data_IF_920863139055
#
_entry.id   IF_920863139055
#
_cell.length_a   1.000
_cell.length_b   1.000
_cell.length_c   1.000
_cell.angle_alpha   90.00
_cell.angle_beta   90.00
_cell.angle_gamma   90.00
#
_symmetry.space_group_name_H-M   'P 1'
#
loop_
_entity.id
_entity.type
_entity.pdbx_description
1 polymer ?
#
# COMPACT_ATOMS: atom_id res chain seq x y z
N UNK A 1 -25.68 -1.70 -1.52
CA UNK A 1 -24.60 -1.86 -0.94
C UNK A 1 -24.29 -0.87 0.44
N UNK A 2 -23.20 -0.59 0.95
CA UNK A 2 -22.28 -0.13 2.11
C UNK A 2 -22.17 1.16 2.09
N UNK A 3 -21.82 1.69 0.75
CA UNK A 3 -21.71 2.93 0.14
C UNK A 3 -23.22 3.68 0.24
N UNK A 4 -24.37 2.77 -0.08
CA UNK A 4 -25.25 3.32 -0.09
C UNK A 4 -25.91 3.96 1.33
N UNK A 5 -25.84 2.80 2.25
CA UNK A 5 -26.16 2.80 3.69
C UNK A 5 -25.49 4.24 4.27
N UNK A 6 -24.36 4.72 4.32
CA UNK A 6 -23.09 5.20 4.80
C UNK A 6 -24.09 6.32 3.74
N UNK A 7 -24.34 6.91 2.90
CA UNK A 7 -24.66 7.71 1.87
C UNK A 7 -26.18 8.69 2.21
N UNK A 8 -26.73 7.51 3.01
CA UNK A 8 -28.19 7.96 3.81
C UNK A 8 -28.02 8.52 5.26
N UNK A 9 -26.87 7.77 6.02
CA UNK A 9 -26.89 7.76 7.09
C UNK A 9 -26.01 9.53 7.21
N UNK A 10 -25.19 10.03 6.48
CA UNK A 10 -25.08 11.17 5.59
C UNK A 10 -26.12 12.43 5.47
N UNK A 11 -26.50 11.84 4.54
CA UNK A 11 -28.43 12.71 4.05
C UNK A 11 -29.12 13.16 5.68
N UNK A 12 -28.97 11.92 6.74
CA UNK A 12 -29.94 11.90 7.42
C UNK A 12 -29.50 12.65 8.16
N UNK A 13 -27.89 12.45 8.43
CA UNK A 13 -27.78 13.38 9.79
C UNK A 13 -27.32 15.01 9.25
N UNK A 14 -27.13 15.24 8.14
CA UNK A 14 -27.05 16.62 7.88
C UNK A 14 -28.39 17.26 7.56
N UNK A 15 -29.36 16.47 7.16
CA UNK A 15 -31.00 17.07 7.11
C UNK A 15 -31.33 17.20 8.39
N UNK A 16 -30.89 17.01 10.00
CA UNK A 16 -31.46 17.37 11.19
C UNK A 16 -31.58 18.74 11.66
N UNK A 17 -32.48 18.87 12.46
CA UNK A 17 -32.49 20.41 12.68
C UNK A 17 -31.55 20.43 13.76
N UNK A 18 -31.08 19.41 14.82
CA UNK A 18 -30.02 19.80 15.10
C UNK A 18 -28.15 19.78 14.65
N UNK A 19 -28.51 19.44 13.60
CA UNK A 19 -27.03 19.59 12.99
C UNK A 19 -27.02 20.87 12.04
N UNK A 20 -25.72 21.16 11.92
CA UNK A 20 -24.94 22.59 10.89
C UNK A 20 -25.62 21.93 9.42
N UNK A 21 -25.64 20.91 9.10
CA UNK A 21 -25.62 20.31 7.60
C UNK A 21 -24.34 19.80 7.34
N UNK A 22 -22.61 20.01 7.92
CA UNK A 22 -21.73 19.08 7.89
C UNK A 22 -21.51 18.21 8.25
N UNK A 23 -21.04 17.04 7.69
CA UNK A 23 -20.68 15.95 8.48
C UNK A 23 -19.52 15.47 7.38
N UNK A 24 -18.62 14.57 8.53
CA UNK A 24 -16.84 14.30 8.27
C UNK A 24 -17.68 12.60 8.79
N UNK A 25 -16.32 12.18 7.76
CA UNK A 25 -16.00 10.94 8.27
C UNK A 25 -14.70 10.38 8.66
N UNK A 26 -14.34 9.68 9.68
CA UNK A 26 -13.55 8.82 9.41
C UNK A 26 -13.15 7.70 10.28
N UNK A 27 -12.13 6.92 9.87
CA UNK A 27 -12.33 5.25 10.21
C UNK A 27 -11.10 4.65 9.71
N UNK A 28 -10.29 3.68 9.82
CA UNK A 28 -9.21 2.84 9.49
C UNK A 28 -10.10 1.35 8.98
N UNK A 29 -8.97 1.14 8.02
CA UNK A 29 -9.27 0.00 7.25
C UNK A 29 -10.78 0.12 6.31
N UNK A 30 -11.85 -1.08 6.57
CA UNK A 30 -12.77 -0.98 5.70
C UNK A 30 -13.54 -0.07 5.93
N UNK A 31 -13.67 0.84 7.35
CA UNK A 31 -14.39 2.19 7.58
C UNK A 31 -13.69 3.58 6.64
N UNK A 32 -12.00 3.46 6.43
CA UNK A 32 -11.67 3.99 5.70
C UNK A 32 -12.02 4.10 4.01
N UNK A 33 -12.13 2.25 3.53
CA UNK A 33 -12.82 1.86 2.36
C UNK A 33 -14.23 2.75 2.25
N UNK A 34 -15.21 2.59 2.97
CA UNK A 34 -16.58 3.27 2.95
C UNK A 34 -16.48 4.70 2.91
N UNK A 35 -15.65 5.08 3.42
CA UNK A 35 -15.56 6.73 2.92
C UNK A 35 -15.69 7.06 1.54
N UNK A 36 -14.69 6.71 0.72
CA UNK A 36 -14.69 6.64 -0.41
C UNK A 36 -16.32 6.27 -1.47
N UNK A 37 -16.37 5.05 -1.15
CA UNK A 37 -18.02 4.64 -1.20
C UNK A 37 -18.90 5.95 -1.11
N UNK A 38 -19.43 6.09 0.15
CA UNK A 38 -19.99 7.48 -0.26
C UNK A 38 -19.92 8.88 -0.79
N UNK A 39 -18.69 9.04 -0.93
CA UNK A 39 -18.26 10.18 -1.53
C UNK A 39 -17.94 9.83 -3.07
N UNK A 40 -18.25 8.54 -3.72
CA UNK A 40 -18.30 8.62 -5.03
C UNK A 40 -19.95 8.37 -5.31
N UNK A 41 -20.86 8.12 -4.18
CA UNK A 41 -22.22 8.72 -4.27
C UNK A 41 -22.37 10.01 -4.39
N UNK A 42 -21.85 10.76 -3.66
CA UNK A 42 -21.44 12.56 -3.81
C UNK A 42 -22.61 12.98 -2.44
N UNK A 43 -22.71 13.88 -1.87
CA UNK A 43 -23.86 14.37 -0.81
C UNK A 43 -22.59 15.97 -0.81
N UNK A 44 -23.87 17.35 -0.58
CA UNK A 44 -23.89 18.22 -0.06
C UNK A 44 -23.52 18.38 1.43
N UNK A 45 -23.80 17.81 2.09
CA UNK A 45 -23.64 17.46 3.76
C UNK A 45 -21.95 16.94 4.02
N UNK A 46 -21.96 15.97 3.05
CA UNK A 46 -20.41 15.35 3.28
C UNK A 46 -19.56 16.35 3.32
N UNK A 47 -18.62 17.01 3.80
CA UNK A 47 -17.58 17.93 3.70
C UNK A 47 -15.89 17.59 3.61
N UNK A 48 -16.03 16.50 4.34
CA UNK A 48 -14.46 15.76 4.69
C UNK A 48 -14.64 14.30 4.70
N UNK A 49 -13.48 13.75 4.62
CA UNK A 49 -13.13 12.42 4.75
C UNK A 49 -11.71 12.52 5.28
N UNK A 50 -11.88 11.07 6.38
CA UNK A 50 -10.33 10.95 6.73
C UNK A 50 -10.16 9.53 6.56
N UNK A 51 -9.82 8.82 5.81
CA UNK A 51 -9.06 7.21 5.17
C UNK A 51 -7.82 7.12 5.77
N UNK A 52 -8.06 6.84 6.98
CA UNK A 52 -6.50 5.97 7.58
C UNK A 52 -6.43 4.39 7.01
N UNK A 53 -5.50 4.05 5.94
CA UNK A 53 -5.54 2.66 5.85
C UNK A 53 -6.45 2.25 4.69
N UNK A 54 -7.05 3.04 4.19
CA UNK A 54 -8.54 2.95 3.34
C UNK A 54 -8.70 2.69 1.97
N UNK A 55 -8.59 1.66 1.62
CA UNK A 55 -8.58 1.20 0.03
C UNK A 55 -9.46 2.39 -1.12
N UNK A 56 -9.22 2.89 -2.13
CA UNK A 56 -9.91 3.39 -3.05
C UNK A 56 -10.13 2.39 -4.10
N UNK A 57 -9.85 1.32 -4.07
CA UNK A 57 -10.23 0.14 -5.08
C UNK A 57 -10.37 -1.32 -4.47
N UNK A 58 -10.80 -2.44 -5.08
CA UNK A 58 -11.03 -3.21 -3.95
C UNK A 58 -9.75 -4.18 -4.84
N UNK A 59 -10.13 -4.57 -6.10
CA UNK A 59 -9.11 -5.34 -7.17
C UNK A 59 -7.66 -4.84 -6.61
N UNK A 60 -6.73 -3.89 -6.95
CA UNK A 60 -5.47 -3.30 -6.76
C UNK A 60 -5.35 -4.08 -5.00
N UNK A 61 -6.44 -4.02 -4.11
CA UNK A 61 -5.68 -4.32 -2.56
C UNK A 61 -5.16 -5.94 -3.09
N UNK A 62 -6.21 -6.67 -3.58
CA UNK A 62 -6.73 -8.09 -3.40
C UNK A 62 -5.45 -8.64 -4.65
N UNK A 63 -5.00 -7.61 -5.50
CA UNK A 63 -4.08 -7.93 -7.10
C UNK A 63 -2.95 -7.33 -6.81
N UNK A 64 -2.09 -7.36 -6.92
CA UNK A 64 -0.11 -6.91 -6.83
C UNK A 64 -0.22 -7.19 -8.45
N UNK A 65 -0.09 -6.16 -9.32
CA UNK A 65 0.04 -6.34 -11.02
C UNK A 65 -0.17 -7.95 -11.51
N UNK A 66 -0.56 -8.09 -11.01
CA UNK A 66 -1.83 -9.48 -11.50
C UNK A 66 -1.26 -10.89 -10.31
N UNK A 67 -0.66 -10.30 -8.88
CA UNK A 67 -0.42 -11.27 -7.89
C UNK A 67 -1.25 -11.42 -6.95
N UNK A 68 -2.12 -12.68 -6.64
CA UNK A 68 -3.43 -12.15 -5.45
C UNK A 68 -2.52 -12.60 -3.94
N UNK A 69 -3.19 -11.43 -3.17
CA UNK A 69 -2.38 -11.37 -1.90
C UNK A 69 -3.04 -12.67 -1.19
N UNK A 70 -1.93 -13.40 -0.06
CA UNK A 70 -2.33 -14.55 0.66
C UNK A 70 -2.72 -14.21 1.65
N UNK A 71 -3.11 -12.98 2.16
CA UNK A 71 -3.68 -12.06 3.20
C UNK A 71 -5.43 -12.28 2.97
N UNK A 72 -5.58 -11.45 1.54
CA UNK A 72 -6.86 -11.16 1.14
C UNK A 72 -7.72 -12.40 0.79
N UNK A 73 -6.94 -13.71 0.82
CA UNK A 73 -7.33 -14.72 0.59
C UNK A 73 -7.83 -15.78 1.74
N UNK A 74 -7.12 -15.62 2.64
CA UNK A 74 -7.37 -16.05 3.96
C UNK A 74 -8.24 -15.14 4.52
N UNK A 75 -8.67 -13.77 4.37
CA UNK A 75 -9.61 -13.17 4.80
C UNK A 75 -10.83 -12.64 4.67
N UNK A 76 -10.98 -13.16 3.46
CA UNK A 76 -11.97 -13.78 2.84
C UNK A 76 -13.12 -15.33 3.02
N UNK A 77 -11.93 -16.18 4.26
CA UNK A 77 -12.26 -17.07 4.68
C UNK A 77 -12.64 -16.90 5.82
N UNK A 78 -12.13 -15.86 6.49
CA UNK A 78 -12.04 -15.69 7.91
C UNK A 78 -13.63 -14.54 8.26
N UNK A 79 -14.03 -13.94 7.17
CA UNK A 79 -15.18 -13.01 6.98
C UNK A 79 -16.13 -14.15 6.70
N UNK A 80 -15.96 -15.01 6.24
CA UNK A 80 -17.03 -16.14 6.12
C UNK A 80 -17.53 -16.78 6.99
N UNK A 81 -16.04 -17.46 7.82
CA UNK A 81 -16.59 -18.17 8.59
C UNK A 81 -17.07 -17.77 10.14
N UNK A 82 -16.92 -16.50 10.17
CA UNK A 82 -17.38 -15.16 11.35
C UNK A 82 -19.21 -15.17 10.93
N UNK A 83 -19.25 -15.17 9.48
CA UNK A 83 -20.72 -15.09 9.13
C UNK A 83 -21.46 -16.27 9.06
N UNK A 84 -20.84 -17.20 9.14
CA UNK A 84 -21.59 -18.68 9.27
C UNK A 84 -22.52 -18.76 10.88
N UNK A 85 -21.46 -18.20 11.59
CA UNK A 85 -22.19 -18.56 13.05
C UNK A 85 -23.03 -17.80 13.42
N UNK A 86 -23.41 -16.83 12.42
CA UNK A 86 -24.94 -16.28 13.20
C UNK A 86 -26.10 -16.84 11.90
N UNK A 87 -26.82 -17.84 12.63
CA UNK A 87 -27.96 -18.61 12.23
C UNK A 87 -28.03 -18.65 10.77
N UNK A 88 -27.66 -20.00 10.82
CA UNK A 88 -27.76 -20.70 9.07
C UNK A 88 -28.63 -20.55 8.44
N UNK A 89 -29.76 -20.39 9.51
CA UNK A 89 -31.18 -19.56 8.35
C UNK A 89 -31.55 -18.61 8.01
N UNK A 90 -31.06 -17.90 8.54
CA UNK A 90 -30.86 -16.25 7.84
C UNK A 90 -29.87 -16.32 6.64
N UNK A 91 -28.80 -16.69 6.65
CA UNK A 91 -28.12 -16.67 5.30
C UNK A 91 -28.51 -16.97 4.03
N UNK A 92 -29.13 -18.15 3.75
CA UNK A 92 -29.84 -18.34 2.75
C UNK A 92 -31.33 -17.45 2.04
N UNK A 93 -31.51 -16.54 3.03
CA UNK A 93 -32.61 -15.23 2.70
C UNK A 93 -31.97 -13.70 2.46
N UNK A 94 -30.55 -13.81 3.58
CA UNK A 94 -29.90 -12.09 3.14
C UNK A 94 -28.79 -12.75 1.91
N UNK A 95 -27.84 -13.80 1.75
CA UNK A 95 -27.01 -13.82 0.65
C UNK A 95 -26.97 -14.84 0.64
N UNK A 96 -28.18 -15.18 -0.82
CA UNK A 96 -28.62 -16.49 -1.19
C UNK A 96 -27.34 -17.10 -2.36
N UNK A 97 -26.12 -15.90 -2.71
CA UNK A 97 -24.82 -16.10 -3.87
C UNK A 97 -23.65 -15.78 -3.16
N UNK A 98 -23.78 -15.74 -1.56
CA UNK A 98 -22.72 -16.26 -0.45
C UNK A 98 -21.49 -17.47 -1.03
N UNK A 99 -21.97 -18.16 -1.04
CA UNK A 99 -21.59 -19.32 -1.29
C UNK A 99 -20.85 -19.77 -2.40
N UNK A 100 -21.50 -19.11 -3.62
CA UNK A 100 -20.97 -19.09 -4.75
C UNK A 100 -19.75 -17.94 -5.09
N UNK A 101 -19.98 -16.88 -4.49
CA UNK A 101 -18.92 -15.80 -4.14
C UNK A 101 -17.94 -16.30 -3.71
N UNK A 102 -17.94 -17.10 -2.65
CA UNK A 102 -16.84 -17.64 -1.60
C UNK A 102 -15.77 -18.95 -2.22
N UNK A 103 -16.85 -19.58 -3.28
CA UNK A 103 -15.50 -20.38 -3.71
C UNK A 103 -15.57 -20.14 -5.69
N UNK A 104 -15.85 -19.19 -6.17
CA UNK A 104 -15.88 -18.87 -7.37
C UNK A 104 -14.88 -17.48 -6.98
N UNK A 105 -14.52 -17.03 -6.09
CA UNK A 105 -13.65 -16.00 -5.49
C UNK A 105 -12.25 -16.36 -5.08
N UNK A 106 -11.85 -17.31 -4.98
CA UNK A 106 -10.40 -18.27 -4.74
C UNK A 106 -10.16 -19.05 -5.80
N UNK A 107 -10.94 -19.59 -6.60
CA UNK A 107 -10.25 -20.53 -8.22
C UNK A 107 -10.19 -19.55 -8.93
N UNK A 108 -11.29 -18.34 -9.39
CA UNK A 108 -11.21 -17.47 -10.66
C UNK A 108 -9.48 -16.65 -10.09
N UNK A 109 -9.55 -16.21 -8.78
CA UNK A 109 -8.15 -15.64 -8.40
C UNK A 109 -7.15 -16.51 -8.47
N UNK A 110 -6.99 -17.48 -8.09
CA UNK A 110 -5.75 -18.25 -8.37
C UNK A 110 -5.56 -18.66 -9.75
N UNK A 111 -6.82 -18.59 -10.75
CA UNK A 111 -6.58 -18.70 -12.30
C UNK A 111 -5.57 -17.28 -12.87
N UNK A 112 -6.09 -16.04 -12.01
CA UNK A 112 -5.42 -14.89 -12.59
C UNK A 112 -6.54 -14.05 -14.19
N UNK A 113 -7.15 -14.87 -14.35
CA UNK A 113 -8.08 -14.68 -15.40
C UNK A 113 -9.53 -14.28 -14.53
N UNK A 114 -9.72 -12.51 -15.30
CA UNK A 114 -11.04 -11.88 -14.69
C UNK A 114 -11.75 -11.98 -15.46
N UNK A 115 -12.82 -13.15 -15.32
CA UNK A 115 -14.25 -13.01 -15.78
C UNK A 115 -14.93 -12.15 -16.08
N UNK A 116 -15.51 -11.20 -17.45
CA UNK A 116 -16.12 -10.22 -17.33
C UNK A 116 -17.38 -9.89 -16.39
N UNK A 117 -17.92 -10.69 -15.53
CA UNK A 117 -18.76 -10.63 -14.67
C UNK A 117 -17.51 -10.08 -13.53
N UNK A 118 -16.71 -10.84 -13.10
CA UNK A 118 -15.56 -10.46 -12.38
C UNK A 118 -14.88 -8.94 -12.40
N UNK A 119 -14.66 -8.31 -13.68
CA UNK A 119 -14.09 -7.19 -13.88
C UNK A 119 -15.64 -6.19 -13.94
N UNK A 120 -16.75 -6.27 -14.22
CA UNK A 120 -17.60 -5.91 -13.44
C UNK A 120 -17.89 -5.57 -11.98
N UNK A 121 -17.51 -6.38 -11.43
CA UNK A 121 -17.50 -6.52 -9.58
C UNK A 121 -16.17 -5.47 -9.48
N UNK A 122 -15.26 -5.96 -9.67
CA UNK A 122 -14.14 -4.61 -9.22
C UNK A 122 -14.69 -3.34 -9.80
N UNK A 123 -15.09 -3.15 -11.14
CA UNK A 123 -15.07 -1.72 -11.34
C UNK A 123 -15.87 -1.09 -10.67
N UNK A 124 -17.42 -1.57 -9.67
CA UNK A 124 -17.93 -0.80 -9.33
C UNK A 124 -17.23 -0.74 -7.73
N UNK A 125 -16.23 -1.37 -7.15
CA UNK A 125 -15.78 -1.00 -6.26
C UNK A 125 -14.60 -0.40 -6.43
N UNK A 126 -14.54 0.53 -7.34
CA UNK A 126 -13.52 1.27 -7.98
C UNK A 126 -13.55 2.92 -7.72
N UNK A 127 -13.83 3.39 -6.37
CA UNK A 127 -14.57 4.41 -6.25
C UNK A 127 -13.58 5.99 -6.70
N UNK A 128 -12.22 5.98 -6.73
CA UNK A 128 -11.32 7.14 -7.00
C UNK A 128 -11.88 8.18 -7.90
N UNK A 129 -12.27 8.18 -9.06
CA UNK A 129 -13.04 8.82 -10.24
C UNK A 129 -14.39 9.25 -9.79
N UNK A 130 -14.84 7.87 -9.70
CA UNK A 130 -16.37 8.71 -8.54
C UNK A 130 -17.05 9.92 -7.87
N UNK A 131 -15.61 9.29 -7.09
CA UNK A 131 -15.47 10.56 -5.79
C UNK A 131 -15.11 11.51 -6.44
N UNK A 132 -14.17 11.73 -7.41
CA UNK A 132 -13.27 12.89 -8.10
C UNK A 132 -14.64 13.73 -8.81
N UNK A 133 -15.63 13.02 -9.35
CA UNK A 133 -16.30 13.77 -10.15
C UNK A 133 -17.58 14.25 -9.26
N UNK A 134 -18.52 13.36 -8.29
CA UNK A 134 -19.16 13.43 -7.77
C UNK A 134 -19.29 14.80 -6.10
N UNK A 135 -18.26 14.36 -5.87
CA UNK A 135 -18.14 14.80 -4.56
C UNK A 135 -16.79 16.10 -4.31
N UNK A 136 -17.03 17.21 -3.79
CA UNK A 136 -16.09 18.58 -3.53
C UNK A 136 -15.46 18.30 -2.01
N UNK A 137 -15.42 17.92 -1.23
CA UNK A 137 -15.06 17.96 -0.35
C UNK A 137 -13.53 17.69 -0.11
N UNK A 138 -12.89 18.33 1.67
CA UNK A 138 -11.25 17.80 1.73
C UNK A 138 -11.11 16.75 2.38
N UNK A 139 -9.74 15.85 1.95
CA UNK A 139 -9.66 14.76 1.93
C UNK A 139 -8.25 14.91 3.14
N UNK A 140 -8.15 14.35 4.13
CA UNK A 140 -7.11 13.77 5.38
C UNK A 140 -6.64 12.29 5.25
N UNK A 141 -5.87 11.89 4.11
CA UNK A 141 -5.43 10.52 4.06
C UNK A 141 -3.93 10.49 5.12
N UNK A 142 -4.18 9.20 5.83
CA UNK A 142 -3.35 8.48 6.70
C UNK A 142 -3.22 7.36 6.74
N UNK A 143 -1.36 7.09 6.20
CA UNK A 143 -1.25 5.71 5.93
C UNK A 143 0.22 5.03 6.46
N UNK A 144 0.24 3.92 6.93
CA UNK A 144 1.68 3.09 7.31
C UNK A 144 2.27 2.56 6.13
N UNK A 145 3.49 2.91 6.09
CA UNK A 145 4.56 2.24 4.75
C UNK A 145 4.52 0.90 4.94
N UNK A 146 4.70 -0.02 6.32
CA UNK A 146 4.78 -0.99 6.51
C UNK A 146 3.06 -1.92 6.78
N UNK A 147 2.80 -1.12 6.22
CA UNK A 147 0.62 -1.95 6.14
C UNK A 147 0.88 -2.89 4.93
N UNK A 148 1.10 -4.19 5.18
CA UNK A 148 0.87 -4.90 4.56
C UNK A 148 -0.86 -5.37 3.80
N UNK A 149 -1.09 -5.34 4.92
CA UNK A 149 -2.82 -5.48 5.06
C UNK A 149 -3.90 -4.59 3.62
N UNK A 150 -3.84 -2.80 4.21
CA UNK A 150 -4.20 -2.29 3.10
C UNK A 150 -2.88 -1.61 2.54
N UNK A 151 -1.89 -1.76 2.15
CA UNK A 151 -0.75 -1.21 1.71
C UNK A 151 -0.99 0.27 1.13
N UNK A 152 0.36 0.97 1.12
CA UNK A 152 0.62 2.24 0.86
C UNK A 152 0.25 2.28 -0.62
N UNK A 153 0.72 1.60 -1.48
CA UNK A 153 0.33 1.52 -2.42
C UNK A 153 -1.58 1.98 -3.36
N UNK A 154 -2.09 1.89 -2.50
CA UNK A 154 -3.69 2.13 -2.60
C UNK A 154 -3.77 4.06 -2.64
N UNK A 155 -2.40 4.21 -1.96
CA UNK A 155 -2.88 5.92 -2.10
C UNK A 155 -1.55 6.92 -3.39
N UNK A 156 -0.44 5.45 -3.53
CA UNK A 156 0.58 5.85 -4.63
C UNK A 156 -0.07 5.45 -6.34
N UNK A 157 -0.63 4.23 -5.89
CA UNK A 157 -0.69 3.66 -7.08
C UNK A 157 -1.72 4.62 -8.33
N UNK A 158 -1.74 4.87 -9.52
CA UNK A 158 -2.50 5.43 -10.11
C UNK A 158 -2.90 4.63 -11.56
N UNK A 159 -3.58 3.86 -12.86
CA UNK A 159 -3.29 3.77 -13.85
C UNK A 159 -2.59 4.71 -14.23
N UNK A 160 -2.34 5.79 -14.34
CA UNK A 160 -1.88 6.56 -15.46
C UNK A 160 -0.70 7.02 -14.63
N UNK A 161 -0.29 6.32 -13.36
CA UNK A 161 1.43 6.79 -13.09
C UNK A 161 1.31 7.81 -12.24
N UNK A 162 0.06 8.89 -11.99
CA UNK A 162 0.01 9.86 -10.31
C UNK A 162 -0.60 9.25 -9.73
N UNK A 163 -0.27 9.43 -8.15
CA UNK A 163 -1.24 9.45 -7.67
C UNK A 163 -2.24 10.12 -7.19
N UNK A 164 -3.31 8.92 -6.49
CA UNK A 164 -5.19 9.86 -7.02
C UNK A 164 -4.87 11.23 -5.99
N UNK A 165 -4.47 11.63 -5.02
CA UNK A 165 -4.36 12.52 -4.18
C UNK A 165 -3.23 14.07 -4.83
N UNK A 166 -2.73 13.52 -5.74
CA UNK A 166 -2.39 14.35 -6.66
C UNK A 166 -3.09 15.27 -7.41
N UNK A 167 -3.94 14.29 -8.08
CA UNK A 167 -5.17 14.38 -9.03
C UNK A 167 -5.65 15.62 -8.04
N UNK A 168 -6.27 15.29 -7.09
CA UNK A 168 -7.18 16.53 -6.15
C UNK A 168 -6.91 17.29 -5.86
N UNK A 169 -5.28 17.73 -5.61
CA UNK A 169 -4.87 18.60 -5.00
C UNK A 169 -4.38 19.23 -6.32
N UNK A 170 -4.69 19.33 -8.03
CA UNK A 170 -3.68 19.86 -8.68
C UNK A 170 -5.84 20.12 -9.43
N UNK A 171 -6.63 19.79 -9.04
CA UNK A 171 -8.03 19.95 -9.21
C UNK A 171 -8.59 21.00 -8.03
N UNK A 172 -7.67 21.99 -6.79
CA UNK A 172 -8.11 22.60 -6.09
C UNK A 172 -8.74 21.84 -4.71
N UNK A 173 -8.87 20.41 -4.65
CA UNK A 173 -9.02 20.12 -3.11
C UNK A 173 -8.47 20.39 -2.18
N UNK A 174 -8.80 20.41 -1.31
CA UNK A 174 -8.08 20.42 0.51
C UNK A 174 -7.65 19.13 0.65
N UNK A 175 -6.11 18.71 0.33
CA UNK A 175 -5.68 17.24 0.68
C UNK A 175 -4.47 17.79 1.62
N UNK A 176 -4.25 16.60 2.57
CA UNK A 176 -3.36 16.51 3.62
C UNK A 176 -3.46 15.06 3.87
N UNK A 177 -1.79 14.99 3.79
CA UNK A 177 -1.61 13.48 4.13
C UNK A 177 -0.43 13.46 5.09
N UNK A 178 -0.64 12.01 5.94
CA UNK A 178 0.16 11.72 7.34
C UNK A 178 0.74 10.01 6.56
N UNK A 179 1.94 9.98 6.05
CA UNK A 179 2.81 8.92 5.73
C UNK A 179 3.55 8.64 7.03
N UNK A 180 3.53 7.48 8.01
CA UNK A 180 4.39 7.02 8.94
C UNK A 180 5.08 5.67 8.72
N UNK A 181 5.93 4.91 9.99
CA UNK A 181 6.33 4.06 9.52
C UNK A 181 5.85 2.74 10.22
N UNK A 182 3.99 2.20 10.66
CA UNK A 182 3.84 1.92 11.01
C UNK A 182 3.06 0.95 10.11
N UNK A 183 2.45 -0.31 10.74
CA UNK A 183 1.41 -1.00 10.01
C UNK A 183 0.15 -0.94 9.74
N UNK A 184 -1.02 -1.73 9.98
CA UNK A 184 -2.20 -1.70 10.11
C UNK A 184 -2.84 -0.93 11.39
N UNK A 185 -1.77 0.10 11.50
CA UNK A 185 -2.62 0.30 13.16
C UNK A 185 -2.89 1.96 12.91
N UNK A 186 -3.36 2.20 13.80
CA UNK A 186 -3.66 4.04 14.30
C UNK A 186 -1.88 4.71 14.27
N UNK A 187 -1.87 5.97 13.58
CA UNK A 187 -0.56 6.62 14.54
C UNK A 187 -0.15 6.48 15.16
N UNK A 188 -0.75 6.81 16.74
CA UNK A 188 -0.15 6.32 18.05
C UNK A 188 0.10 4.43 18.59
N UNK A 189 -0.18 3.43 17.70
CA UNK A 189 -0.28 2.30 17.78
C UNK A 189 0.92 2.13 17.13
N UNK A 190 1.95 0.89 17.81
CA UNK A 190 3.43 0.21 17.52
C UNK A 190 3.32 -1.24 18.42
N UNK A 191 3.00 -2.14 17.55
CA UNK A 191 3.43 -3.26 18.38
C UNK A 191 4.92 -3.98 18.36
N UNK A 192 5.01 -4.96 19.06
CA UNK A 192 6.12 -5.99 19.03
C UNK A 192 6.38 -6.49 18.12
N UNK A 193 5.25 -6.76 17.19
CA UNK A 193 5.35 -7.24 15.94
C UNK A 193 6.07 -6.41 14.80
N UNK A 194 5.60 -5.47 14.83
CA UNK A 194 5.91 -4.05 14.37
C UNK A 194 7.86 -4.23 14.09
N UNK A 195 7.97 -4.22 15.11
CA UNK A 195 9.34 -3.75 15.73
C UNK A 195 10.01 -5.29 15.15
N UNK A 196 9.96 -6.39 15.20
CA UNK A 196 10.28 -7.38 14.36
C UNK A 196 10.66 -7.09 13.14
N UNK A 197 9.48 -7.14 12.64
CA UNK A 197 9.40 -7.13 11.05
C UNK A 197 10.15 -5.83 10.37
N UNK A 198 10.28 -5.14 11.22
CA UNK A 198 10.63 -3.88 10.58
C UNK A 198 12.35 -3.85 10.89
N UNK A 199 12.81 -4.45 12.00
CA UNK A 199 14.02 -4.66 12.30
C UNK A 199 14.10 -3.39 13.44
N UNK A 200 13.44 -2.83 13.64
CA UNK A 200 13.31 -1.63 14.73
C UNK A 200 13.61 -2.58 16.45
N UNK A 201 14.04 -2.21 17.01
CA UNK A 201 14.27 -2.75 18.45
C UNK A 201 13.31 -1.82 19.35
N UNK A 202 12.32 -2.49 20.66
CA UNK A 202 11.13 -2.35 21.34
C UNK A 202 11.27 -0.86 21.11
N UNK A 203 12.29 0.03 21.89
CA UNK A 203 12.74 1.11 22.45
C UNK A 203 12.28 2.18 21.01
N UNK A 204 12.09 1.77 20.18
CA UNK A 204 11.72 2.30 19.06
C UNK A 204 10.25 2.90 18.64
N UNK A 205 9.55 2.16 20.13
CA UNK A 205 7.96 2.50 19.92
C UNK A 205 7.79 3.89 20.39
N UNK A 206 8.51 4.68 20.78
CA UNK A 206 7.79 5.81 20.78
C UNK A 206 8.30 6.91 19.77
N UNK A 207 9.48 6.73 18.93
CA UNK A 207 9.51 7.43 18.39
C UNK A 207 8.94 7.00 16.60
N UNK A 208 8.11 6.01 16.46
CA UNK A 208 7.99 5.40 15.48
C UNK A 208 6.29 5.86 15.53
N UNK A 209 5.91 6.13 16.42
CA UNK A 209 4.65 6.67 17.05
C UNK A 209 4.08 8.29 16.59
N UNK A 210 3.15 8.25 16.89
CA UNK A 210 2.64 9.46 16.16
C UNK A 210 1.81 10.56 16.97
N UNK A 211 2.12 10.62 18.63
CA UNK A 211 0.81 11.26 19.55
C UNK A 211 -0.14 12.14 19.34
N UNK A 212 0.12 12.93 18.80
CA UNK A 212 -0.73 14.31 18.76
C UNK A 212 -1.46 13.71 17.29
N UNK A 213 -1.75 12.65 16.92
CA UNK A 213 -2.52 12.81 15.31
C UNK A 213 -3.80 12.81 15.67
N UNK A 214 -4.39 12.88 17.17
CA UNK A 214 -5.71 13.22 17.19
C UNK A 214 -6.22 14.35 17.64
N UNK A 215 -5.18 15.16 17.65
CA UNK A 215 -5.37 16.74 18.13
C UNK A 215 -5.32 17.40 16.46
N UNK A 216 -4.29 16.38 15.96
CA UNK A 216 -4.23 17.00 14.46
C UNK A 216 -5.60 16.96 13.74
N UNK A 217 -6.25 15.60 14.15
CA UNK A 217 -7.86 15.53 13.35
C UNK A 217 -8.67 16.37 13.99
N UNK A 218 -8.40 16.75 15.32
CA UNK A 218 -9.72 17.18 15.89
C UNK A 218 -9.65 18.88 15.16
N UNK A 219 -8.48 19.26 15.31
CA UNK A 219 -8.25 20.58 14.69
C UNK A 219 -8.87 20.84 12.77
N UNK A 220 -8.37 19.72 12.43
CA UNK A 220 -9.66 19.33 10.81
C UNK A 220 -10.32 19.13 11.15
N UNK A 221 -11.22 18.90 11.81
CA UNK A 221 -12.77 18.66 11.87
C UNK A 221 -12.83 20.01 12.62
N UNK A 222 -12.86 20.83 13.57
CA UNK A 222 -13.11 22.06 13.64
C UNK A 222 -12.35 23.32 12.73
N UNK A 223 -12.50 23.07 12.00
CA UNK A 223 -12.34 23.82 10.64
C UNK A 223 -12.75 23.56 9.65
N UNK A 224 -13.13 22.02 9.29
CA UNK A 224 -13.83 21.68 7.88
C UNK A 224 -15.44 21.49 8.38
N UNK A 225 -15.93 21.27 9.55
CA UNK A 225 -17.26 20.97 10.17
C UNK A 225 -17.68 22.40 10.60
N UNK A 226 -17.24 23.00 11.60
CA UNK A 226 -17.50 24.45 12.24
C UNK A 226 -16.83 25.38 11.52
N UNK A 227 -15.80 25.63 10.78
CA UNK A 227 -15.23 26.69 10.94
C UNK A 227 -14.36 27.56 11.71
N UNK A 228 -14.05 26.92 12.39
CA UNK A 228 -13.74 27.14 13.62
C UNK A 228 -11.84 27.00 13.42
N UNK A 229 -11.39 28.11 14.15
CA UNK A 229 -9.50 28.01 13.85
C UNK A 229 -9.02 28.20 12.67
N UNK A 230 -7.61 28.23 12.50
CA UNK A 230 -6.89 28.29 11.13
C UNK A 230 -7.09 27.39 10.15
N UNK A 231 -7.06 27.63 9.14
CA UNK A 231 -7.11 26.44 7.77
C UNK A 231 -6.06 25.40 8.12
N UNK A 232 -6.40 24.31 8.03
CA UNK A 232 -5.10 23.44 8.63
C UNK A 232 -3.82 23.40 7.32
N UNK A 233 -2.50 22.72 7.74
CA UNK A 233 -1.72 23.34 6.78
C UNK A 233 -1.96 21.94 5.58
N UNK A 234 -1.38 21.61 4.55
CA UNK A 234 -2.20 20.87 3.58
C UNK A 234 -0.79 19.67 3.28
N UNK A 235 0.00 20.01 3.94
CA UNK A 235 1.51 19.21 3.53
C UNK A 235 1.11 18.06 3.71
N UNK A 236 1.99 16.98 2.92
CA UNK A 236 2.38 15.46 3.73
C UNK A 236 3.51 15.76 4.70
N UNK A 237 2.68 15.43 5.98
CA UNK A 237 3.83 15.06 6.87
C UNK A 237 4.65 13.08 7.06
N UNK A 238 5.66 13.45 6.46
CA UNK A 238 6.54 11.85 6.40
C UNK A 238 7.48 11.59 7.31
N UNK A 239 7.24 10.09 7.90
CA UNK A 239 8.12 9.73 8.93
C UNK A 239 9.44 8.75 8.10
N UNK A 240 10.52 8.90 8.07
CA UNK A 240 11.51 8.37 7.60
C UNK A 240 12.03 7.46 9.23
N UNK A 241 12.61 6.23 8.61
CA UNK A 241 12.50 4.39 9.26
C UNK A 241 13.87 5.16 10.70
N UNK A 242 14.44 6.35 10.53
CA UNK A 242 15.09 6.92 12.03
C UNK A 242 14.25 7.49 13.15
N UNK A 243 12.51 7.58 12.66
CA UNK A 243 11.75 8.19 13.23
C UNK A 243 11.52 9.44 12.84
N UNK A 244 12.49 10.15 12.52
CA UNK A 244 12.71 11.63 12.15
C UNK A 244 11.09 12.47 11.30
N UNK A 245 10.55 12.91 12.09
CA UNK A 245 9.15 13.47 10.97
C UNK A 245 9.66 14.80 9.89
N UNK A 246 8.91 14.91 8.93
CA UNK A 246 9.45 16.24 7.86
C UNK A 246 7.95 16.32 7.58
N UNK A 247 7.69 17.97 7.08
CA UNK A 247 6.93 18.33 6.34
C UNK A 247 7.24 18.38 4.44
N UNK A 248 6.61 17.83 3.47
CA UNK A 248 6.86 17.43 2.13
C UNK A 248 5.60 18.92 1.85
N UNK A 249 5.61 19.31 0.78
CA UNK A 249 4.65 19.68 -0.42
C UNK A 249 3.82 18.78 -0.56
N UNK A 250 4.63 17.90 -1.36
CA UNK A 250 3.64 16.71 -2.21
C UNK A 250 4.57 15.16 -1.56
N UNK A 251 4.25 13.85 -1.37
CA UNK A 251 4.93 13.20 -1.85
C UNK A 251 4.39 12.11 -2.61
N UNK A 252 5.43 11.14 -2.93
CA UNK A 252 6.89 11.31 -3.29
C UNK A 252 7.28 12.70 -3.75
N UNK A 253 8.36 13.32 -3.37
CA UNK A 253 9.20 14.70 -3.18
C UNK A 253 8.98 14.63 -5.38
N UNK A 254 8.50 15.71 -5.72
CA UNK A 254 8.58 15.85 -7.35
C UNK A 254 9.93 16.18 -7.66
N UNK A 255 10.79 16.64 -6.87
CA UNK A 255 12.63 17.18 -6.78
C UNK A 255 13.59 16.15 -6.84
N UNK A 256 13.20 14.45 -6.63
CA UNK A 256 14.17 13.64 -5.77
C UNK A 256 14.88 13.07 -7.21
N UNK A 257 16.34 13.31 -6.79
CA UNK A 257 17.28 12.63 -7.71
C UNK A 257 16.98 10.85 -8.12
N UNK A 258 17.44 10.20 -9.01
CA UNK A 258 17.35 8.67 -8.83
C UNK A 258 18.84 8.35 -9.01
N UNK A 259 18.63 7.59 -7.97
CA UNK A 259 19.94 6.62 -8.67
C UNK A 259 19.86 5.26 -8.97
N UNK A 260 20.58 4.66 -10.02
CA UNK A 260 20.52 3.80 -10.43
C UNK A 260 21.08 2.72 -10.43
N UNK A 261 21.07 1.20 -10.03
CA UNK A 261 21.93 0.38 -9.54
C UNK A 261 21.59 -0.85 -10.78
N UNK A 262 22.59 -0.78 -11.08
CA UNK A 262 22.78 -2.10 -12.10
C UNK A 262 22.80 -3.57 -11.38
N UNK A 263 22.28 -4.14 -11.63
CA UNK A 263 22.37 -5.73 -10.78
C UNK A 263 23.50 -6.22 -11.42
N UNK A 264 24.05 -6.13 -12.25
CA UNK A 264 25.14 -7.08 -12.47
C UNK A 264 26.57 -6.48 -11.69
N UNK A 265 26.31 -5.64 -10.99
CA UNK A 265 27.34 -4.97 -10.01
C UNK A 265 26.85 -5.69 -8.53
N UNK A 266 26.09 -6.38 -8.30
CA UNK A 266 25.44 -7.28 -7.11
C UNK A 266 26.08 -8.50 -6.97
N UNK A 267 26.75 -8.78 -5.78
CA UNK A 267 27.31 -9.85 -5.22
C UNK A 267 25.70 -10.78 -5.64
N UNK A 268 26.60 -12.44 -6.11
CA UNK A 268 25.56 -13.35 -6.68
C UNK A 268 24.96 -13.63 -7.99
N UNK A 269 25.35 -11.69 -8.74
CA UNK A 269 24.77 -11.62 -10.02
C UNK A 269 24.71 -13.24 -10.91
N UNK A 270 24.13 -13.22 -11.67
CA UNK A 270 23.94 -14.05 -12.98
C UNK A 270 22.92 -14.33 -13.37
N UNK A 271 22.67 -15.29 -14.19
CA UNK A 271 21.30 -15.83 -14.04
C UNK A 271 20.76 -17.00 -13.20
N UNK A 272 19.15 -16.35 -12.76
CA UNK A 272 19.08 -17.66 -11.63
C UNK A 272 17.26 -18.14 -12.05
N UNK A 273 16.32 -19.04 -11.07
CA UNK A 273 15.43 -19.46 -11.86
C UNK A 273 14.43 -19.40 -10.15
N UNK A 274 13.61 -18.56 -10.37
CA UNK A 274 12.98 -18.80 -9.04
C UNK A 274 11.76 -20.06 -9.42
N UNK A 275 11.10 -20.24 -8.47
CA UNK A 275 9.63 -21.34 -8.18
C UNK A 275 9.92 -22.36 -8.50
N UNK A 276 11.04 -22.79 -7.94
CA UNK A 276 11.30 -24.70 -7.32
C UNK A 276 10.95 -25.56 -6.26
N UNK A 277 10.04 -25.28 -6.18
CA UNK A 277 9.06 -25.91 -4.72
C UNK A 277 9.13 -27.37 -5.11
N UNK A 278 9.79 -28.33 -4.32
CA UNK A 278 9.84 -29.42 -4.54
C UNK A 278 8.27 -30.09 -3.74
N UNK A 279 7.68 -30.53 -3.99
CA UNK A 279 6.21 -31.24 -3.18
C UNK A 279 6.80 -32.11 -2.21
N UNK A 280 7.00 -31.80 -0.89
CA UNK A 280 6.84 -32.42 0.39
C UNK A 280 8.17 -32.22 1.23
N UNK A 281 8.91 -31.06 0.33
CA UNK A 281 9.72 -30.49 1.40
C UNK A 281 10.36 -29.27 0.49
N UNK A 282 9.11 -27.91 1.50
CA UNK A 282 9.26 -26.72 1.03
C UNK A 282 10.78 -25.84 1.21
N UNK A 283 11.64 -25.85 -0.06
CA UNK A 283 12.61 -25.00 0.26
C UNK A 283 12.41 -23.84 -0.68
N UNK A 284 12.10 -23.07 -0.63
CA UNK A 284 11.53 -21.29 -1.35
C UNK A 284 13.12 -21.17 -1.39
N UNK A 285 13.34 -21.23 -2.85
CA UNK A 285 14.21 -20.81 -3.55
C UNK A 285 14.41 -19.21 -3.77
N UNK A 286 14.83 -18.30 -2.47
CA UNK A 286 14.85 -16.85 -2.71
C UNK A 286 16.21 -16.88 -3.00
N UNK A 287 16.46 -16.08 -4.14
CA UNK A 287 17.92 -15.11 -4.48
C UNK A 287 18.23 -14.05 -3.89
N UNK A 288 19.19 -13.78 -3.18
CA UNK A 288 19.90 -12.72 -2.27
C UNK A 288 20.79 -12.15 -3.15
N UNK A 289 20.67 -10.79 -3.69
CA UNK A 289 21.88 -9.78 -4.12
C UNK A 289 22.09 -8.87 -3.60
N UNK A 290 23.15 -8.86 -3.16
CA UNK A 290 23.96 -7.65 -2.21
C UNK A 290 24.88 -6.73 -3.33
N UNK A 291 24.22 -5.83 -3.06
CA UNK A 291 24.23 -4.15 -4.09
C UNK A 291 25.29 -3.83 -3.62
N UNK A 292 26.11 -3.24 -4.34
CA UNK A 292 27.30 -2.29 -3.76
C UNK A 292 26.51 -1.06 -2.38
N UNK A 293 27.75 -0.17 -2.02
CA UNK A 293 26.68 0.93 -1.16
C UNK A 293 26.30 1.63 -2.11
N UNK A 294 25.25 2.68 -1.76
CA UNK A 294 24.39 3.37 -2.55
C UNK A 294 25.38 4.85 -1.95
N UNK A 295 26.41 4.70 -1.03
CA UNK A 295 27.10 6.16 -1.48
C UNK A 295 28.35 5.95 -0.02
N UNK A 296 29.96 5.32 -0.18
CA UNK A 296 30.48 4.81 0.42
C UNK A 296 30.66 6.48 1.74
N UNK A 297 30.68 7.06 1.47
CA UNK A 297 31.06 8.38 2.39
C UNK A 297 29.51 9.42 2.85
N UNK A 298 29.23 9.41 2.48
CA UNK A 298 27.42 10.25 2.62
C UNK A 298 26.12 9.14 3.01
N UNK A 299 25.46 9.27 3.82
CA UNK A 299 24.12 9.32 4.20
C UNK A 299 23.29 9.33 2.91
N UNK A 300 22.49 8.33 2.52
CA UNK A 300 21.40 8.96 1.37
C UNK A 300 19.90 8.52 2.31
N UNK A 301 19.01 9.31 1.72
CA UNK A 301 17.90 9.20 1.98
C UNK A 301 16.70 8.98 0.82
N UNK A 302 16.36 7.73 0.49
CA UNK A 302 15.25 6.89 -0.14
C UNK A 302 14.02 7.85 0.39
N UNK A 303 13.21 7.96 -0.84
CA UNK A 303 12.05 8.88 -0.53
C UNK A 303 11.16 8.65 -1.68
N UNK A 304 10.15 7.78 -2.15
CA UNK A 304 9.56 7.49 -2.99
C UNK A 304 9.26 5.62 -3.44
N UNK A 305 8.54 5.50 -4.46
CA UNK A 305 8.41 4.36 -5.21
C UNK A 305 9.92 4.16 -6.30
N UNK A 306 10.94 3.18 -5.39
CA UNK A 306 11.82 2.18 -5.78
C UNK A 306 11.16 1.62 -7.29
N UNK A 307 11.82 1.31 -8.48
CA UNK A 307 11.43 1.03 -9.99
C UNK A 307 12.66 -0.28 -9.94
N UNK A 308 11.97 -1.28 -9.93
CA UNK A 308 12.75 -2.74 -10.34
C UNK A 308 12.36 -3.34 -11.97
N UNK A 309 13.18 -2.73 -12.70
CA UNK A 309 13.51 -3.57 -13.69
C UNK A 309 14.17 -5.30 -13.99
N UNK A 310 13.48 -5.56 -14.28
CA UNK A 310 13.74 -7.45 -14.34
C UNK A 310 13.62 -7.89 -15.84
N UNK A 311 14.78 -8.15 -16.40
CA UNK A 311 15.14 -8.94 -17.47
C UNK A 311 14.70 -10.77 -17.02
N UNK A 312 13.61 -10.67 -17.99
CA UNK A 312 13.09 -12.35 -17.56
C UNK A 312 13.01 -13.05 -18.75
N UNK A 313 13.35 -14.38 -18.53
CA UNK A 313 12.64 -15.43 -19.59
C UNK A 313 11.82 -16.25 -18.75
N UNK A 314 10.51 -16.18 -19.16
CA UNK A 314 9.49 -17.27 -19.12
C UNK A 314 9.71 -19.02 -19.38
N UNK A 315 9.45 -19.72 -18.27
CA UNK A 315 9.20 -20.98 -18.49
C UNK A 315 8.17 -21.71 -18.69
N UNK A 316 6.95 -21.00 -18.52
CA UNK A 316 5.56 -21.40 -18.57
C UNK A 316 4.57 -19.62 -19.18
N UNK A 317 3.64 -20.26 -19.05
CA UNK A 317 2.73 -19.24 -19.48
C UNK A 317 1.68 -18.34 -18.56
N UNK A 318 2.78 -18.56 -16.74
CA UNK A 318 2.47 -17.94 -15.90
C UNK A 318 3.71 -17.78 -15.09
N UNK A 319 3.78 -17.38 -13.54
CA UNK A 319 4.49 -17.62 -12.75
C UNK A 319 4.30 -15.66 -11.67
N UNK A 320 5.14 -15.66 -10.94
CA UNK A 320 5.25 -14.75 -9.76
C UNK A 320 6.44 -14.07 -9.34
N UNK A 321 6.92 -13.02 -9.01
CA UNK A 321 8.34 -12.32 -8.04
C UNK A 321 7.96 -11.45 -7.41
N UNK A 322 8.40 -12.18 -6.05
CA UNK A 322 8.03 -11.57 -4.56
C UNK A 322 9.94 -10.61 -4.63
N UNK A 323 9.70 -9.13 -4.52
CA UNK A 323 10.71 -8.97 -4.11
C UNK A 323 10.99 -7.98 -3.12
N UNK A 324 11.96 -7.98 -2.10
CA UNK A 324 12.08 -7.50 -0.79
C UNK A 324 13.10 -6.72 -0.89
N UNK A 325 13.24 -5.92 -0.62
CA UNK A 325 14.63 -4.84 -0.68
C UNK A 325 14.27 -4.71 0.98
N UNK A 326 16.13 -4.81 1.42
CA UNK A 326 16.62 -4.63 2.77
C UNK A 326 17.98 -3.65 2.58
N UNK A 327 18.27 -3.35 3.83
CA UNK A 327 19.87 -2.45 4.18
C UNK A 327 20.70 -3.74 4.36
N UNK A 328 21.64 -4.06 3.47
CA UNK A 328 22.18 -5.45 3.55
C UNK A 328 23.28 -5.03 4.48
N UNK A 329 23.63 -4.18 5.42
CA UNK A 329 24.37 -4.02 6.71
C UNK A 329 23.60 -4.63 7.70
N UNK A 330 22.16 -4.43 8.13
CA UNK A 330 21.58 -4.56 8.70
C UNK A 330 20.41 -5.84 8.98
N UNK A 331 19.81 -5.83 7.43
CA UNK A 331 18.83 -7.01 6.94
C UNK A 331 17.60 -6.11 7.32
N UNK A 332 17.85 -4.59 7.52
CA UNK A 332 16.30 -4.50 8.30
C UNK A 332 15.24 -4.21 6.62
N UNK A 333 14.48 -4.45 6.39
CA UNK A 333 13.37 -4.61 5.97
C UNK A 333 13.22 -2.91 5.07
N UNK A 334 12.67 -2.69 4.16
CA UNK A 334 12.94 -1.33 3.88
C UNK A 334 11.20 -1.46 2.97
N UNK A 335 10.91 -2.44 1.92
CA UNK A 335 9.83 -2.38 0.86
C UNK A 335 9.82 -3.71 0.20
N UNK A 336 9.19 -3.89 -0.48
CA UNK A 336 8.63 -4.88 -1.36
C UNK A 336 7.97 -4.68 -2.57
N UNK A 337 7.81 -5.49 -3.51
CA UNK A 337 7.33 -5.54 -4.80
C UNK A 337 6.68 -7.00 -5.13
N UNK A 338 5.64 -6.94 -5.69
CA UNK A 338 5.03 -8.38 -6.42
C UNK A 338 4.63 -7.84 -7.82
N UNK A 339 4.37 -9.50 -8.57
CA UNK A 339 3.96 -8.99 -10.00
C UNK A 339 4.44 -10.42 -10.59
N UNK A 340 3.13 -10.73 -11.12
CA UNK A 340 2.85 -11.69 -12.29
C UNK A 340 3.68 -11.44 -13.22
N UNK A 341 4.04 -12.35 -14.69
CA UNK A 341 4.79 -12.23 -15.36
C UNK A 341 3.81 -11.58 -16.45
N UNK A 342 2.87 -12.16 -16.54
CA UNK A 342 1.76 -11.74 -17.56
C UNK A 342 1.39 -9.97 -17.50
N UNK A 343 1.73 -9.64 -16.60
CA UNK A 343 1.61 -8.49 -16.37
C UNK A 343 2.87 -7.54 -16.27
N UNK A 344 3.74 -7.79 -16.66
CA UNK A 344 5.06 -7.35 -17.01
C UNK A 344 4.95 -5.66 -17.51
N UNK A 345 4.42 -5.67 -18.48
CA UNK A 345 4.43 -4.16 -18.79
C UNK A 345 3.44 -2.76 -17.70
N UNK A 346 3.04 -3.66 -16.78
CA UNK A 346 2.14 -2.92 -15.72
C UNK A 346 0.59 -2.61 -16.57
N UNK A 347 -0.07 -2.48 -15.99
CA UNK A 347 -1.47 -2.44 -15.99
C UNK A 347 -2.13 -3.40 -15.09
N UNK A 348 -3.93 -3.31 -15.76
CA UNK A 348 -4.59 -4.33 -15.02
C UNK A 348 -4.96 -5.38 -15.88
N UNK A 349 -4.63 -5.72 -17.13
CA UNK A 349 -4.52 -6.42 -18.59
C UNK A 349 -3.69 -7.56 -18.41
N UNK A 350 -3.85 -8.80 -18.11
CA UNK A 350 -2.63 -9.52 -18.35
C UNK A 350 -2.32 -9.64 -19.94
N UNK A 351 -1.08 -10.21 -20.03
CA UNK A 351 -0.61 -9.67 -21.53
C UNK A 351 -0.31 -12.03 -21.59
N UNK A 352 -0.09 -11.90 -22.90
CA UNK A 352 0.31 -13.34 -23.49
C UNK A 352 1.40 -13.71 -23.11
N UNK A 353 2.12 -14.69 -22.23
CA UNK A 353 3.13 -14.84 -22.39
C UNK A 353 3.79 -16.17 -22.46
N UNK A 354 4.60 -16.88 -23.58
CA UNK A 354 4.65 -18.05 -24.16
C UNK A 354 6.00 -18.57 -23.33
N UNK A 355 6.37 -19.99 -22.92
CA UNK A 355 7.41 -20.37 -23.04
C UNK A 355 8.72 -19.77 -23.57
N UNK A 356 9.88 -19.47 -22.51
CA UNK A 356 11.01 -19.20 -23.68
C UNK A 356 10.80 -17.28 -24.08
N UNK A 357 9.84 -16.69 -24.24
CA UNK A 357 9.55 -15.45 -23.95
C UNK A 357 10.20 -14.77 -23.01
N UNK A 358 11.25 -13.53 -24.01
CA UNK A 358 11.45 -12.91 -22.80
C UNK A 358 11.15 -11.56 -22.94
N UNK A 359 11.16 -11.08 -21.59
CA UNK A 359 9.72 -9.88 -20.84
C UNK A 359 10.92 -9.55 -20.00
N UNK A 360 10.79 -7.73 -19.93
CA UNK A 360 10.95 -6.71 -19.14
C UNK A 360 9.62 -6.74 -18.13
N UNK A 361 9.97 -7.01 -16.81
CA UNK A 361 8.99 -6.64 -15.55
C UNK A 361 9.59 -5.33 -15.08
N UNK A 362 8.61 -5.10 -15.11
CA UNK A 362 8.51 -3.19 -14.64
C UNK A 362 7.91 -3.04 -13.13
N UNK A 363 8.74 -3.56 -12.49
CA UNK A 363 8.11 -3.54 -11.28
C UNK A 363 8.32 -2.55 -10.10
N UNK A 364 7.32 -2.07 -9.42
CA UNK A 364 7.31 -0.97 -8.48
C UNK A 364 7.22 -1.08 -6.75
N UNK A 365 8.33 -0.53 -6.01
CA UNK A 365 8.16 -1.00 -4.74
C UNK A 365 6.96 -0.23 -4.07
N UNK A 366 6.39 -0.40 -3.21
CA UNK A 366 5.84 -0.07 -1.88
C UNK A 366 6.40 1.19 -1.50
N UNK A 367 5.44 2.22 -1.05
CA UNK A 367 5.84 3.64 -0.60
C UNK A 367 7.37 3.06 0.25
N UNK A 368 8.21 3.81 0.10
CA UNK A 368 9.67 3.70 1.06
C UNK A 368 10.46 5.31 1.20
N UNK A 369 10.84 5.29 2.52
CA UNK A 369 11.11 6.59 2.96
C UNK A 369 12.09 6.06 4.63
N UNK A 370 13.47 6.03 3.56
CA UNK A 370 14.35 5.67 4.88
C UNK A 370 15.94 6.40 4.63
N UNK A 371 16.16 6.42 5.77
CA UNK A 371 17.71 6.92 5.80
C UNK A 371 19.16 5.57 5.87
N UNK A 372 19.52 5.53 4.72
CA UNK A 372 20.79 4.41 4.76
C UNK A 372 21.91 5.27 4.74
N UNK A 373 22.75 4.74 5.80
CA UNK A 373 24.35 4.92 6.16
C UNK A 373 25.08 4.91 5.04
N UNK A 374 25.89 5.86 5.29
CA UNK A 374 27.03 5.77 4.48
C UNK A 374 27.84 4.19 4.47
N UNK A 375 28.28 3.37 3.61
CA UNK A 375 29.04 2.25 3.37
C UNK A 375 27.28 0.98 3.41
N UNK A 376 26.38 1.01 3.57
CA UNK A 376 25.31 0.22 3.52
C UNK A 376 25.26 0.32 2.12
N UNK A 377 24.81 -1.26 1.49
CA UNK A 377 24.24 -1.20 0.52
C UNK A 377 23.03 -1.89 0.20
N UNK A 378 22.29 -2.10 -0.61
CA UNK A 378 20.93 -2.58 -0.59
C UNK A 378 21.06 -4.10 -1.32
N UNK A 379 20.31 -4.83 -0.31
CA UNK A 379 20.18 -6.38 -0.48
C UNK A 379 18.28 -6.56 -1.07
N UNK A 380 18.59 -7.16 -2.12
CA UNK A 380 18.00 -7.62 -2.88
C UNK A 380 17.35 -8.82 -2.84
N UNK A 381 16.27 -9.37 -2.35
CA UNK A 381 15.87 -11.25 -2.07
C UNK A 381 14.44 -10.84 -3.35
N UNK A 382 15.03 -11.98 -4.19
CA UNK A 382 14.10 -12.26 -4.97
C UNK A 382 13.11 -13.88 -5.30
N UNK A 383 11.88 -14.24 -4.75
CA UNK A 383 11.31 -15.29 -4.52
C UNK A 383 10.12 -15.19 -5.62
N UNK A 384 9.41 -16.66 -5.56
CA UNK A 384 7.86 -16.80 -6.05
C UNK A 384 6.82 -16.56 -5.09
N UNK A 385 7.51 -16.65 -3.71
CA UNK A 385 5.90 -16.27 -2.81
C UNK A 385 7.14 -15.25 -2.14
N UNK A 386 6.38 -14.78 -0.83
CA UNK A 386 6.01 -13.62 -0.01
C UNK A 386 5.91 -14.15 1.95
N UNK A 387 6.47 -15.05 2.06
CA UNK A 387 5.95 -15.68 3.47
C UNK A 387 4.42 -15.46 3.75
N UNK A 388 3.74 -14.32 4.36
CA UNK A 388 2.32 -14.18 4.94
C UNK A 388 1.87 -13.48 3.89
N UNK A 389 2.24 -12.83 2.96
CA UNK A 389 2.17 -11.74 1.67
C UNK A 389 1.59 -12.46 0.53
N UNK A 390 2.56 -13.20 0.00
CA UNK A 390 2.08 -14.03 -1.58
C UNK A 390 2.04 -15.22 -1.24
N UNK A 391 0.98 -16.15 -1.85
CA UNK A 391 1.35 -17.45 -1.88
C UNK A 391 1.76 -17.67 -3.40
N UNK A 392 2.58 -18.77 -3.78
CA UNK A 392 3.01 -19.32 -5.16
C UNK A 392 1.42 -19.55 -5.83
N UNK A 393 1.66 -18.82 -7.07
CA UNK A 393 0.07 -18.93 -8.11
C UNK A 393 0.40 -20.41 -8.47
N UNK A 394 1.46 -21.08 -8.75
CA UNK A 394 1.34 -22.27 -9.46
C UNK A 394 1.15 -24.18 -8.90
N UNK A 395 1.04 -23.76 -7.81
CA UNK A 395 1.01 -24.75 -6.60
C UNK A 395 2.10 -25.77 -6.85
N UNK A 396 3.10 -25.86 -7.71
CA UNK A 396 4.49 -26.31 -7.77
C UNK A 396 5.70 -25.74 -8.51
N UNK A 397 5.35 -24.97 -10.00
CA UNK A 397 6.07 -24.68 -10.16
C UNK A 397 6.41 -23.93 -11.37
N UNK A 398 6.00 -22.46 -11.32
CA UNK A 398 6.24 -21.29 -12.82
C UNK A 398 7.32 -20.74 -12.37
N UNK A 399 8.77 -21.53 -12.79
CA UNK A 399 9.92 -20.76 -12.56
C UNK A 399 9.96 -20.05 -13.62
N UNK A 400 10.71 -18.31 -13.07
CA UNK A 400 10.88 -17.33 -13.94
C UNK A 400 12.68 -17.28 -13.98
N UNK A 401 13.30 -17.20 -14.75
CA UNK A 401 14.84 -16.87 -15.17
C UNK A 401 14.94 -15.39 -15.09
N UNK A 402 15.18 -15.46 -14.12
CA UNK A 402 15.83 -13.59 -14.34
C UNK A 402 17.29 -13.41 -14.40
N UNK A 403 17.66 -12.15 -15.55
CA UNK A 403 18.75 -12.58 -16.15
C UNK A 403 19.57 -10.91 -15.13
N UNK A 404 20.20 -10.70 -14.49
CA UNK A 404 20.73 -9.44 -13.36
C UNK A 404 21.58 -8.70 -14.45
N UNK A 405 22.45 -9.80 -15.14
CA UNK A 405 22.91 -8.61 -16.36
C UNK A 405 22.76 -7.48 -17.08
N UNK A 406 21.66 -7.61 -17.29
CA UNK A 406 20.40 -6.72 -17.94
C UNK A 406 19.15 -6.10 -16.66
N UNK A 407 19.22 -6.43 -15.63
CA UNK A 407 18.62 -6.08 -14.76
C UNK A 407 19.00 -4.48 -14.04
N UNK A 408 18.21 -3.97 -13.61
CA UNK A 408 18.70 -2.56 -12.38
C UNK A 408 17.46 -2.52 -11.73
N UNK A 409 17.51 -1.48 -10.70
CA UNK A 409 16.76 -0.92 -9.44
C UNK A 409 17.22 0.44 -9.92
N UNK A 410 16.12 1.46 -9.84
CA UNK A 410 16.00 2.81 -9.68
C UNK A 410 15.55 3.27 -8.40
N UNK A 411 16.29 4.06 -7.87
CA UNK A 411 16.10 4.48 -6.62
C UNK A 411 16.03 6.03 -6.30
N UNK A 412 14.86 6.85 -5.52
CA UNK A 412 14.58 7.88 -5.80
C UNK A 412 15.50 8.46 -4.48
N UNK A 413 15.92 9.39 -4.78
CA UNK A 413 16.45 10.14 -3.45
C UNK A 413 16.80 11.57 -2.95
N UNK A 414 16.81 11.76 -2.09
CA UNK A 414 16.02 13.10 -1.61
C UNK A 414 17.17 14.04 -0.79
N UNK A 415 17.71 15.22 -0.86
CA UNK A 415 18.14 16.00 0.05
C UNK A 415 17.11 16.51 1.72
N UNK A 416 17.65 16.17 2.70
CA UNK A 416 16.22 16.42 3.85
C UNK A 416 16.30 17.73 4.11
N UNK A 417 17.67 18.23 3.87
CA UNK A 417 17.97 19.99 4.42
C UNK A 417 16.87 20.81 4.13
N UNK A 418 16.69 20.44 2.90
CA UNK A 418 15.34 21.09 2.05
C UNK A 418 13.62 21.09 2.88
N UNK A 419 13.90 20.40 3.45
CA UNK A 419 12.53 19.78 4.35
C UNK A 419 12.54 20.61 5.13
N UNK A 420 10.99 21.06 5.52
CA UNK A 420 11.05 21.02 7.04
C UNK A 420 11.15 19.94 7.91
N UNK A 421 11.93 20.04 8.96
CA UNK A 421 11.85 19.13 10.67
C UNK A 421 10.92 19.44 11.29
N UNK A 422 9.97 18.63 12.26
CA UNK A 422 9.32 18.61 13.28
C UNK A 422 9.75 17.84 14.11
N UNK A 423 9.01 17.51 15.48
CA UNK A 423 9.41 17.03 16.53
C UNK A 423 7.79 16.37 17.09
N UNK A 424 8.03 15.10 17.07
CA UNK A 424 6.81 14.92 17.78
C UNK A 424 6.52 14.79 19.28
N UNK A 425 5.52 14.99 19.85
CA UNK A 425 5.32 14.46 21.63
C UNK A 425 5.93 13.35 21.72
N UNK A 426 6.44 13.12 22.74
CA UNK A 426 6.65 11.78 23.19
C UNK A 426 5.30 11.56 24.02
N UNK A 427 5.19 9.83 24.38
CA UNK A 427 4.14 9.36 25.10
C UNK A 427 3.86 9.87 26.48
N UNK A 428 4.80 10.58 27.20
CA UNK A 428 4.74 11.07 28.49
C UNK A 428 4.60 12.34 28.75
N UNK A 429 5.01 13.50 27.43
CA UNK A 429 4.30 14.72 27.20
C UNK A 429 2.91 14.99 26.91
N UNK A 430 2.65 14.26 26.39
CA UNK A 430 1.04 14.22 25.65
C UNK A 430 0.30 13.75 26.90
N UNK A 431 0.43 12.27 28.35
CA UNK A 431 -0.01 12.06 29.01
C UNK A 431 -0.46 13.84 30.02
N UNK A 432 0.59 14.58 30.14
CA UNK A 432 0.58 15.81 30.69
C UNK A 432 0.12 17.15 30.36
N UNK A 433 -0.36 17.08 28.98
CA UNK A 433 -1.01 17.77 28.24
C UNK A 433 -2.99 17.91 28.47
N UNK A 434 -3.01 16.50 28.25
CA UNK A 434 -4.48 16.04 28.82
C UNK A 434 -4.83 16.26 30.05
#
# INVERSE_FOLDING_TARGET
GEGLGIHNAVEWLGSQEWSNGHVGLYGKSYEGATQWEAAAIGSEYLKTIVPISGTTALHPLLYKNGSAEARSQVMHMNYFSSTVDYNADDLDNVCPDILEGLFAGPVTYGAGELDPYMENYYNERSHIDKAFQNWKGSVYWIQGMQDWNVDPHQVFSSPDGNPWYQRYEEAGFDVKGMLGQWEHNYPDQWTKHNAQETGYGAEAIHNMTRWDWAQDLFEWFEYYLKGIGPKPNLNVQVQSNDGQWRVENTWPPKNNEKKTISLADCQNSGAFVTGLSVVGGVTQQSITLDCPALSESEIIHISGLVKLHLDTIAFFDGGQIFAEMQDAATGMRLGHATMDIRYHAGGSEPQTVLPNDRVMMLMEFQAIDAVIPAGHGIRLVLSDSGEDYLAPLCGNACPIHVLSSTSNMIIPVINPEKSQMFITPQSDDAANNL
#
